data_IF_827998394257
#
_entry.id   IF_827998394257
#
_cell.length_a   1.000
_cell.length_b   1.000
_cell.length_c   1.000
_cell.angle_alpha   90.00
_cell.angle_beta   90.00
_cell.angle_gamma   90.00
#
_symmetry.space_group_name_H-M   'P 1'
#
loop_
_entity.id
_entity.type
_entity.pdbx_description
1 polymer ?
#
# COMPACT_ATOMS: atom_id res chain seq x y z
N UNK A 1 -9.03 12.32 6.17
CA UNK A 1 -9.78 11.00 5.84
C UNK A 1 -8.74 9.80 5.76
N UNK A 2 -7.71 9.55 4.76
CA UNK A 2 -7.28 8.48 4.16
C UNK A 2 -6.09 8.26 5.43
N UNK A 3 -5.67 9.35 6.05
CA UNK A 3 -4.40 8.96 7.35
C UNK A 3 -4.70 8.01 8.24
N UNK A 4 -5.97 7.93 8.62
CA UNK A 4 -6.33 7.28 9.70
C UNK A 4 -6.23 5.69 8.68
N UNK A 5 -5.69 4.93 7.78
CA UNK A 5 -5.87 3.75 7.12
C UNK A 5 -4.26 3.47 6.95
N UNK A 6 -3.54 4.49 6.66
CA UNK A 6 -2.44 4.59 6.77
C UNK A 6 -1.71 4.63 8.07
N UNK A 7 -2.50 4.66 9.22
CA UNK A 7 -1.84 4.46 10.32
C UNK A 7 -1.86 2.48 10.83
N UNK A 8 -1.67 1.89 9.98
CA UNK A 8 -1.91 0.95 9.79
C UNK A 8 -0.63 0.11 9.16
N UNK A 9 0.11 1.30 8.33
CA UNK A 9 1.01 0.60 7.89
C UNK A 9 2.29 0.44 9.28
N UNK A 10 3.05 -0.50 9.00
CA UNK A 10 3.60 -1.21 10.26
C UNK A 10 5.21 -0.98 9.56
N UNK A 11 6.77 -1.68 10.69
CA UNK A 11 7.70 -1.58 10.06
C UNK A 11 7.64 -2.94 9.04
N UNK A 12 6.90 -3.80 9.32
CA UNK A 12 6.56 -5.08 8.75
C UNK A 12 6.28 -4.73 7.49
N UNK A 13 4.79 -3.78 7.10
CA UNK A 13 5.09 -3.57 5.31
C UNK A 13 5.80 -2.97 4.84
N UNK A 14 6.59 -1.74 5.59
CA UNK A 14 7.84 -1.31 4.88
C UNK A 14 8.82 -2.46 4.56
N UNK A 15 9.04 -3.54 5.89
CA UNK A 15 10.26 -4.40 4.85
C UNK A 15 9.49 -5.67 4.31
N UNK A 16 9.02 -5.54 3.93
CA UNK A 16 7.61 -6.18 2.64
C UNK A 16 7.81 -5.26 1.72
N UNK A 17 7.40 -4.77 1.34
CA UNK A 17 6.95 -3.79 0.98
C UNK A 17 8.69 -3.50 -0.06
N UNK A 18 9.62 -3.39 0.61
CA UNK A 18 11.51 -3.47 -0.11
C UNK A 18 11.71 -4.77 0.16
N UNK A 19 11.36 -5.57 0.33
CA UNK A 19 11.73 -6.64 -0.28
C UNK A 19 12.82 -7.51 0.46
N UNK A 20 13.19 -6.72 2.21
CA UNK A 20 13.40 -7.65 3.10
C UNK A 20 12.97 -8.68 4.11
N UNK A 21 13.56 -9.17 4.99
CA UNK A 21 13.35 -10.42 5.44
C UNK A 21 12.68 -9.60 6.71
N UNK A 22 12.17 -10.00 7.72
CA UNK A 22 11.66 -10.02 8.78
C UNK A 22 12.17 -9.45 10.19
N UNK A 23 13.56 -9.89 9.64
CA UNK A 23 14.75 -9.46 10.99
C UNK A 23 15.36 -8.06 10.83
N UNK A 24 14.88 -7.25 9.68
CA UNK A 24 15.38 -5.77 9.29
C UNK A 24 13.95 -4.85 9.67
N UNK A 25 13.12 -5.44 10.32
CA UNK A 25 12.19 -4.50 10.43
C UNK A 25 12.62 -3.34 11.90
N UNK A 26 13.66 -3.78 12.16
CA UNK A 26 13.93 -2.40 13.01
C UNK A 26 14.72 -1.16 12.30
N UNK A 27 15.22 -1.59 11.49
CA UNK A 27 15.43 -0.65 9.98
C UNK A 27 14.32 0.17 10.11
N UNK A 28 13.48 -0.11 9.73
CA UNK A 28 12.56 0.67 9.04
C UNK A 28 11.43 1.22 10.53
N UNK A 29 11.52 1.11 11.62
CA UNK A 29 10.70 1.96 12.53
C UNK A 29 10.62 3.35 12.23
N UNK A 30 11.40 4.07 11.98
CA UNK A 30 11.25 5.42 11.91
C UNK A 30 11.97 5.58 10.32
N UNK A 31 11.53 6.50 9.40
CA UNK A 31 11.72 6.75 8.14
C UNK A 31 11.12 7.96 7.98
N UNK A 32 12.61 9.05 7.70
CA UNK A 32 12.04 10.47 7.64
C UNK A 32 11.39 11.13 8.57
N UNK A 33 11.72 10.94 9.54
CA UNK A 33 11.02 11.25 10.52
C UNK A 33 9.81 11.26 10.95
N UNK A 34 9.38 9.87 9.95
CA UNK A 34 8.04 9.55 10.62
C UNK A 34 8.13 8.14 11.41
N UNK A 35 7.25 7.55 12.55
CA UNK A 35 7.05 6.41 12.57
C UNK A 35 6.71 5.49 11.97
N UNK A 36 6.66 4.03 11.82
CA UNK A 36 6.31 3.01 12.05
C UNK A 36 6.26 1.57 12.73
N UNK A 37 5.75 1.85 13.46
CA UNK A 37 5.49 0.74 14.77
C UNK A 37 5.82 -0.56 14.33
N UNK A 38 5.81 -1.18 15.16
CA UNK A 38 5.96 -2.87 14.79
C UNK A 38 4.48 -3.37 14.68
N UNK A 39 4.58 -4.03 13.67
CA UNK A 39 3.12 -4.80 13.88
C UNK A 39 2.33 -5.15 15.30
N UNK A 40 1.12 -4.60 14.85
CA UNK A 40 0.36 -4.56 16.44
C UNK A 40 -1.15 -5.59 16.05
N UNK A 41 -1.50 -6.84 17.05
CA UNK A 41 -3.00 -7.28 16.45
C UNK A 41 -3.28 -7.35 17.71
N UNK A 42 -4.90 -7.30 17.88
CA UNK A 42 -5.65 -6.84 19.12
C UNK A 42 -5.79 -8.45 19.32
N UNK A 43 -6.12 -8.62 20.76
CA UNK A 43 -6.31 -10.19 21.10
C UNK A 43 -7.99 -10.52 20.89
N UNK A 44 -8.35 -9.19 20.72
CA UNK A 44 -10.19 -9.48 21.08
C UNK A 44 -10.71 -9.82 19.40
N UNK A 45 -9.73 -10.70 18.44
CA UNK A 45 -10.53 -10.66 17.06
C UNK A 45 -11.13 -9.52 16.31
N UNK A 46 -10.73 -8.69 16.86
CA UNK A 46 -11.24 -7.32 16.14
C UNK A 46 -10.50 -6.78 14.48
N UNK A 47 -9.00 -7.15 15.08
CA UNK A 47 -8.42 -6.81 13.81
C UNK A 47 -8.27 -8.03 12.78
N UNK A 48 -8.72 -9.26 13.11
CA UNK A 48 -9.12 -9.82 12.11
C UNK A 48 -10.36 -9.48 11.28
N UNK A 49 -10.99 -9.33 11.78
CA UNK A 49 -12.98 -9.01 11.15
C UNK A 49 -12.35 -7.54 10.62
N UNK A 50 -11.31 -6.85 11.14
CA UNK A 50 -10.98 -5.65 9.91
C UNK A 50 -10.54 -6.01 8.95
N UNK A 51 -9.35 -6.40 9.47
CA UNK A 51 -8.83 -7.40 7.72
C UNK A 51 -9.78 -8.15 7.04
N UNK A 52 -10.56 -9.08 7.43
CA UNK A 52 -11.24 -9.81 6.58
C UNK A 52 -12.67 -8.49 5.64
N UNK A 53 -12.40 -7.59 6.11
CA UNK A 53 -13.38 -6.98 5.34
C UNK A 53 -12.94 -5.83 4.57
N UNK A 54 -11.20 -5.04 4.71
CA UNK A 54 -10.80 -4.96 4.22
C UNK A 54 -10.65 -5.28 2.82
N UNK A 55 -9.98 -7.35 2.88
CA UNK A 55 -9.39 -7.59 1.90
C UNK A 55 -10.72 -7.59 0.92
N UNK A 56 -12.39 -7.92 1.42
CA UNK A 56 -13.09 -7.46 0.60
C UNK A 56 -13.45 -6.78 -0.57
N UNK A 57 -13.27 -5.51 0.69
CA UNK A 57 -13.15 -4.22 -0.07
C UNK A 57 -12.34 -4.10 -1.33
N UNK A 58 -11.40 -4.42 -0.94
CA UNK A 58 -10.30 -4.28 -1.87
C UNK A 58 -10.12 -5.57 -2.97
N UNK A 59 -10.63 -6.45 -2.49
CA UNK A 59 -11.09 -7.80 -3.75
C UNK A 59 -12.24 -7.30 -4.81
N UNK A 60 -12.87 -6.97 -4.50
CA UNK A 60 -14.43 -5.59 -5.23
C UNK A 60 -13.62 -5.20 -6.35
N UNK A 61 -12.76 -3.94 -5.54
CA UNK A 61 -12.00 -2.82 -6.74
C UNK A 61 -10.94 -3.47 -7.29
N UNK A 62 -10.38 -4.00 -7.41
CA UNK A 62 -8.90 -4.52 -8.07
C UNK A 62 -9.85 -5.07 -9.14
N UNK A 63 -10.56 -5.51 -9.80
CA UNK A 63 -11.09 -5.59 -11.21
C UNK A 63 -11.46 -4.73 -11.85
N UNK A 64 -11.68 -3.54 -11.51
CA UNK A 64 -12.02 -2.27 -12.27
C UNK A 64 -11.04 -1.91 -12.41
N UNK A 65 -10.66 -1.57 -11.11
CA UNK A 65 -8.61 -1.02 -11.32
C UNK A 65 -8.05 -1.48 -12.65
N UNK A 66 -7.61 -2.94 -12.45
CA UNK A 66 -7.01 -3.67 -13.64
C UNK A 66 -7.29 -3.60 -14.50
N UNK A 67 -8.42 -3.16 -15.13
CA UNK A 67 -9.27 -3.03 -16.52
C UNK A 67 -8.79 -1.61 -16.87
N UNK A 68 -9.30 -0.79 -15.65
CA UNK A 68 -9.05 1.23 -16.59
C UNK A 68 -7.48 1.12 -16.29
N UNK A 69 -6.55 -0.05 -15.65
CA UNK A 69 -5.48 0.18 -16.10
C UNK A 69 -4.48 -0.73 -16.94
N UNK A 70 -5.30 -1.55 -17.64
CA UNK A 70 -4.85 -2.31 -18.99
C UNK A 70 -3.76 -3.43 -18.18
N UNK A 71 -3.36 -3.65 -16.56
CA UNK A 71 -3.04 -4.48 -16.56
C UNK A 71 -2.57 -5.96 -16.73
N UNK A 72 -1.07 -5.66 -17.53
CA UNK A 72 -0.83 -7.63 -17.61
C UNK A 72 -0.67 -8.87 -17.30
N UNK A 73 -1.04 -8.13 -15.93
CA UNK A 73 -1.04 -9.24 -14.51
C UNK A 73 -2.46 -10.47 -14.34
N UNK A 74 -2.26 -11.60 -14.24
CA UNK A 74 -3.53 -11.80 -13.54
C UNK A 74 -4.04 -11.11 -12.53
N UNK A 75 -5.34 -10.93 -12.24
CA UNK A 75 -6.00 -10.71 -11.02
C UNK A 75 -5.64 -11.62 -9.91
N UNK A 76 -5.48 -12.61 -9.95
CA UNK A 76 -5.19 -13.55 -8.67
C UNK A 76 -3.79 -13.75 -8.27
N UNK A 77 -2.74 -13.24 -8.61
CA UNK A 77 -1.66 -13.08 -8.79
C UNK A 77 -1.70 -11.35 -7.75
N UNK A 78 -2.30 -10.32 -8.14
CA UNK A 78 -2.69 -8.80 -7.69
C UNK A 78 -3.21 -9.43 -6.45
N UNK A 79 -4.28 -10.26 -6.16
CA UNK A 79 -4.74 -10.20 -5.12
C UNK A 79 -4.31 -10.59 -3.62
N UNK A 80 -2.99 -12.30 -4.34
CA UNK A 80 -2.56 -12.61 -3.60
C UNK A 80 -1.45 -11.35 -2.98
N UNK A 81 -0.83 -10.69 -3.74
CA UNK A 81 0.12 -9.55 -2.98
C UNK A 81 -0.42 -8.73 -2.14
N UNK A 82 -1.65 -8.68 -2.39
CA UNK A 82 -2.11 -7.61 -1.66
C UNK A 82 -2.96 -8.25 -0.43
N UNK A 83 -3.21 -9.29 0.08
CA UNK A 83 -3.66 -10.35 0.84
C UNK A 83 -2.11 -10.24 1.50
N UNK A 84 -1.09 -10.66 1.10
CA UNK A 84 0.25 -10.78 1.68
C UNK A 84 0.46 -9.65 2.26
N UNK A 85 0.52 -8.14 1.44
CA UNK A 85 0.74 -6.76 2.29
C UNK A 85 -0.48 -6.64 3.21
N UNK A 86 -1.46 -6.79 3.60
CA UNK A 86 -2.24 -6.41 4.03
C UNK A 86 -2.03 -7.38 5.34
N UNK A 87 -1.52 -8.84 5.69
CA UNK A 87 -0.97 -9.37 6.67
C UNK A 87 0.03 -8.76 7.30
N UNK A 88 0.78 -7.68 6.63
CA UNK A 88 2.03 -7.10 7.90
C UNK A 88 1.44 -6.11 8.20
N UNK A 89 0.09 -5.60 8.02
CA UNK A 89 -0.79 -3.96 8.42
C UNK A 89 -1.31 -3.84 10.42
N UNK A 90 -0.77 -3.02 11.04
CA UNK A 90 -1.84 -3.09 12.03
C UNK A 90 -2.95 -2.34 12.76
N UNK A 91 -4.29 -3.61 11.77
CA UNK A 91 -5.86 -3.38 12.23
C UNK A 91 -5.98 -2.96 13.60
N UNK A 92 -5.85 -1.72 13.87
CA UNK A 92 -6.43 -1.03 15.44
C UNK A 92 -7.48 -0.06 15.11
N UNK A 93 -7.82 0.48 14.43
CA UNK A 93 -8.92 1.43 14.04
C UNK A 93 -10.13 0.74 13.38
N UNK A 94 -11.34 1.03 13.24
CA UNK A 94 -12.44 1.10 12.05
C UNK A 94 -11.98 1.58 10.50
N UNK A 95 -12.25 0.86 10.05
CA UNK A 95 -12.41 0.92 8.04
C UNK A 95 -13.07 2.31 7.57
N UNK A 96 -12.37 3.13 7.16
CA UNK A 96 -13.36 4.25 6.73
C UNK A 96 -14.51 4.07 5.77
N UNK A 97 -15.45 5.04 5.40
CA UNK A 97 -16.43 4.68 4.73
C UNK A 97 -16.17 5.14 3.25
N UNK A 98 -14.94 4.58 2.93
CA UNK A 98 -15.12 4.91 1.68
C UNK A 98 -15.92 4.39 0.15
N UNK A 99 -16.02 5.67 -0.71
CA UNK A 99 -16.47 4.98 -2.16
C UNK A 99 -15.59 3.74 -2.52
N UNK A 100 -16.24 3.46 -3.77
CA UNK A 100 -16.12 2.31 -4.38
C UNK A 100 -14.06 2.95 -5.40
N UNK A 101 -14.66 4.02 -5.34
CA UNK A 101 -13.36 4.98 -6.64
C UNK A 101 -12.26 5.14 -5.50
N UNK A 102 -12.33 5.25 -4.34
CA UNK A 102 -11.41 5.87 -2.98
C UNK A 102 -10.93 4.43 -2.82
N UNK A 103 -11.40 3.28 -2.79
CA UNK A 103 -11.01 2.18 -2.87
C UNK A 103 -10.62 1.56 -4.36
N UNK A 104 -10.40 2.08 -5.09
CA UNK A 104 -9.99 1.88 -5.96
C UNK A 104 -8.31 2.67 -6.13
N UNK A 105 -8.63 3.54 -5.66
CA UNK A 105 -7.06 4.00 -5.40
C UNK A 105 -6.55 3.81 -4.11
N UNK A 106 -7.25 3.21 -3.26
CA UNK A 106 -6.28 2.60 -1.88
C UNK A 106 -5.52 1.25 -2.84
N UNK A 107 -6.53 0.43 -3.55
CA UNK A 107 -5.51 -0.77 -4.42
C UNK A 107 -4.27 0.02 -5.50
N UNK A 108 -4.65 1.17 -6.37
CA UNK A 108 -3.55 1.35 -6.69
C UNK A 108 -2.27 1.71 -6.08
N UNK A 109 -2.57 2.38 -4.82
CA UNK A 109 -1.52 2.54 -3.77
C UNK A 109 -0.57 1.50 -3.37
N UNK A 110 -1.10 0.18 -3.32
CA UNK A 110 -0.62 -1.24 -2.82
C UNK A 110 0.22 -1.69 -4.39
N UNK A 111 -1.13 -1.59 -4.91
CA UNK A 111 0.27 -1.81 -6.30
C UNK A 111 1.61 -0.97 -6.84
N UNK A 112 1.20 0.03 -6.63
CA UNK A 112 2.57 0.84 -6.45
C UNK A 112 3.64 0.25 -5.62
N UNK A 113 3.32 -0.02 -4.47
CA UNK A 113 4.03 -0.63 -3.46
C UNK A 113 4.34 -1.89 -3.79
N UNK A 114 3.89 -2.69 -4.24
CA UNK A 114 4.23 -4.36 -4.36
C UNK A 114 4.83 -4.07 -6.03
N UNK A 115 5.14 -3.00 -6.81
CA UNK A 115 5.61 -3.02 -7.70
C UNK A 115 7.26 -2.53 -7.14
N UNK A 116 7.89 -2.44 -6.59
CA UNK A 116 9.10 -1.75 -5.70
C UNK A 116 10.25 -3.43 -5.73
N UNK A 117 9.49 -4.27 -5.37
CA UNK A 117 10.20 -5.86 -4.59
C UNK A 117 9.43 -6.70 -5.37
N UNK A 118 7.59 -6.87 -4.58
CA UNK A 118 6.77 -8.28 -4.89
C UNK A 118 6.45 -8.50 -6.31
N UNK A 119 6.26 -7.35 -7.12
CA UNK A 119 5.32 -7.97 -8.31
C UNK A 119 6.37 -6.08 -9.48
N UNK A 120 7.20 -6.96 -9.88
CA UNK A 120 8.40 -5.99 -10.35
C UNK A 120 7.67 -5.40 -11.87
N UNK A 121 7.17 -6.71 -12.59
CA UNK A 121 6.52 -6.50 -13.77
C UNK A 121 5.18 -5.49 -13.96
N UNK A 122 5.07 -4.61 -12.80
CA UNK A 122 4.12 -3.90 -12.72
C UNK A 122 4.82 -2.14 -13.17
N UNK A 123 6.27 -2.07 -12.50
CA UNK A 123 7.20 -1.15 -12.21
C UNK A 123 6.45 -0.18 -13.52
N UNK A 124 6.87 -0.31 -14.94
CA UNK A 124 6.13 0.44 -16.15
C UNK A 124 4.98 0.93 -15.87
N UNK A 125 3.71 -0.06 -15.18
CA UNK A 125 2.82 0.27 -15.39
C UNK A 125 2.12 2.03 -14.05
N UNK A 126 3.46 1.77 -13.16
CA UNK A 126 3.31 2.53 -12.19
C UNK A 126 4.00 4.26 -12.03
N UNK A 127 4.93 3.94 -13.24
CA UNK A 127 6.17 4.75 -13.41
C UNK A 127 5.83 5.65 -14.67
N UNK A 128 4.71 4.60 -15.56
CA UNK A 128 4.62 5.23 -16.98
C UNK A 128 3.57 5.88 -17.71
N UNK A 129 2.53 6.08 -16.58
CA UNK A 129 1.21 6.00 -16.78
C UNK A 129 0.67 7.20 -16.10
N UNK A 130 1.39 8.12 -16.39
CA UNK A 130 0.79 9.45 -16.33
C UNK A 130 -0.68 10.27 -16.64
N UNK A 131 -1.40 8.96 -17.91
CA UNK A 131 -2.32 9.55 -18.58
C UNK A 131 -3.73 8.98 -17.96
N UNK A 132 -3.12 7.50 -17.40
CA UNK A 132 -4.42 7.23 -16.61
C UNK A 132 -4.71 6.90 -15.01
N UNK A 133 -3.72 8.22 -14.35
CA UNK A 133 -3.66 8.24 -12.57
C UNK A 133 -4.44 9.33 -12.84
N UNK A 134 -4.48 10.08 -13.41
CA UNK A 134 -5.61 11.35 -13.47
C UNK A 134 -6.93 11.03 -13.36
N UNK A 135 -7.37 10.05 -14.25
CA UNK A 135 -8.80 9.36 -14.37
C UNK A 135 -9.14 9.31 -12.65
N UNK A 136 -8.01 7.89 -12.19
CA UNK A 136 -8.39 7.37 -11.15
C UNK A 136 -8.71 8.74 -9.80
N UNK A 137 -7.97 9.42 -9.66
CA UNK A 137 -7.74 10.52 -8.77
C UNK A 137 -8.76 11.23 -9.22
N UNK A 138 -9.28 11.12 -10.46
CA UNK A 138 -10.61 12.56 -10.67
C UNK A 138 -11.97 11.98 -9.72
N UNK A 139 -11.96 10.52 -10.19
CA UNK A 139 -13.30 9.84 -9.80
C UNK A 139 -12.69 9.45 -8.09
N UNK A 140 -11.80 9.47 -7.36
CA UNK A 140 -11.58 9.82 -6.01
C UNK A 140 -11.65 10.92 -5.61
N UNK A 141 -12.15 11.72 -6.53
CA UNK A 141 -11.68 13.11 -5.66
C UNK A 141 -10.34 13.63 -5.18
N UNK A 142 -9.29 13.57 -5.80
CA UNK A 142 -8.47 13.92 -4.86
C UNK A 142 -7.11 14.64 -5.84
N UNK A 143 -6.30 15.32 -5.54
CA UNK A 143 -5.40 16.08 -6.08
C UNK A 143 -4.05 15.06 -6.45
N UNK A 144 -3.60 15.60 -7.06
CA UNK A 144 -2.07 15.07 -7.32
C UNK A 144 -1.08 14.92 -6.02
N UNK A 145 -1.06 16.16 -5.77
CA UNK A 145 -0.07 16.63 -4.42
C UNK A 145 -0.62 15.94 -3.01
N UNK A 146 -1.91 15.81 -2.71
CA UNK A 146 -3.09 14.82 -1.66
C UNK A 146 -2.57 13.14 -2.49
N UNK A 147 -2.18 12.69 -3.58
CA UNK A 147 -1.77 11.03 -3.86
C UNK A 147 -0.77 11.09 -3.42
N UNK A 148 0.45 12.34 -3.79
CA UNK A 148 1.74 11.76 -3.45
C UNK A 148 2.23 11.92 -1.95
N UNK A 149 1.20 13.00 -1.03
CA UNK A 149 1.07 12.60 0.09
C UNK A 149 1.06 11.25 1.04
N UNK A 150 -0.04 10.86 0.01
CA UNK A 150 -0.50 9.18 0.51
C UNK A 150 0.45 8.27 0.09
N UNK A 151 0.81 8.63 -1.15
CA UNK A 151 1.94 7.66 -1.44
C UNK A 151 3.67 7.62 -0.66
N UNK A 152 3.59 9.18 -0.56
CA UNK A 152 5.09 9.35 0.92
C UNK A 152 5.31 8.45 2.06
N UNK A 153 3.29 8.16 2.54
CA UNK A 153 2.63 7.09 3.67
C UNK A 153 3.16 5.85 3.65
N UNK A 154 3.15 5.16 2.31
CA UNK A 154 3.02 4.02 1.88
C UNK A 154 4.50 3.53 1.22
N UNK A 155 5.75 4.08 0.63
CA UNK A 155 6.27 4.11 0.22
C UNK A 155 7.40 5.62 -0.14
N UNK A 156 7.87 5.64 1.76
CA UNK A 156 8.92 6.60 1.75
C UNK A 156 10.03 6.99 1.52
N UNK A 157 10.70 5.70 1.01
CA UNK A 157 11.85 5.54 0.28
C UNK A 157 11.65 5.77 -1.05
N UNK A 158 10.64 5.81 -1.30
CA UNK A 158 10.22 6.08 -3.01
C UNK A 158 10.71 4.42 -3.74
N UNK A 159 11.06 4.35 -4.65
CA UNK A 159 11.14 3.74 -5.40
C UNK A 159 12.63 2.64 -5.96
N UNK A 160 13.32 3.49 -4.80
CA UNK A 160 15.37 2.75 -5.19
C UNK A 160 15.18 1.94 -3.71
N UNK A 161 15.32 0.84 -4.59
CA UNK A 161 15.83 -0.42 -3.45
C UNK A 161 16.80 -0.13 -3.07
N UNK A 162 17.62 0.71 -3.01
CA UNK A 162 18.93 1.07 -2.53
C UNK A 162 19.54 1.49 -1.40
N UNK A 163 18.28 2.47 -0.44
CA UNK A 163 18.68 3.24 0.74
C UNK A 163 18.23 2.27 1.87
N UNK A 164 19.15 0.88 1.61
CA UNK A 164 19.52 0.24 3.15
C UNK A 164 20.27 0.86 4.00
N UNK A 165 21.69 1.25 3.39
CA UNK A 165 22.87 1.32 4.21
C UNK A 165 23.52 2.80 3.76
N UNK A 166 23.26 4.09 3.98
CA UNK A 166 24.16 5.11 4.42
C UNK A 166 23.78 5.68 5.73
N UNK A 167 24.06 4.49 6.79
CA UNK A 167 24.76 5.82 7.68
C UNK A 167 26.28 5.80 7.82
N UNK A 168 26.42 7.28 7.75
CA UNK A 168 27.48 7.91 7.23
C UNK A 168 27.24 9.75 7.61
N UNK A 169 27.31 9.53 9.16
CA UNK A 169 28.10 10.92 9.35
C UNK A 169 28.42 10.72 11.05
#
# INVERSE_FOLDING_TARGET
MFNSLFTWISSSSLSFIYGNDESSNEEYLSINGREYPRKIVLSDGRSTEIKQTLARCLARALPGLVTDLRLPVPISVLEQGVVLLIDTMSFVDPLPAFRMKQWQLIVLLFLDALSICRIPVLTPYMTGRRTLLPKVLDGAHISAAEYEVMKDLVIPLGRVPQFSMQSGG
#
